data_IF_940355098795
#
_entry.id   IF_940355098795
#
_cell.length_a   1.000
_cell.length_b   1.000
_cell.length_c   1.000
_cell.angle_alpha   90.00
_cell.angle_beta   90.00
_cell.angle_gamma   90.00
#
_symmetry.space_group_name_H-M   'P 1'
#
loop_
_entity.id
_entity.type
_entity.pdbx_description
1 polymer ?
#
# COMPACT_ATOMS: atom_id res chain seq x y z
N UNK A 1 22.06 -6.82 -1.21
CA UNK A 1 23.06 -6.10 -0.61
C UNK A 1 22.35 -4.97 -0.28
N UNK A 2 22.38 -4.36 1.33
CA UNK A 2 21.91 -2.75 1.17
C UNK A 2 22.84 -2.21 1.60
N UNK A 3 22.35 -1.05 0.66
CA UNK A 3 23.75 0.24 0.94
C UNK A 3 22.16 1.37 1.44
N UNK A 4 22.96 2.43 2.33
CA UNK A 4 22.02 3.50 1.96
C UNK A 4 22.87 5.28 1.93
N UNK A 5 22.54 5.63 1.19
CA UNK A 5 22.84 7.09 0.75
C UNK A 5 24.15 5.93 -0.69
N UNK A 6 24.07 5.07 -1.09
CA UNK A 6 25.02 4.51 -2.13
C UNK A 6 26.21 3.75 -1.27
N UNK A 7 26.26 4.05 0.25
CA UNK A 7 27.62 3.36 1.23
C UNK A 7 26.91 2.34 1.84
N UNK A 8 27.71 0.91 1.99
CA UNK A 8 27.81 0.00 2.51
C UNK A 8 26.66 0.34 3.79
N UNK A 9 25.56 -0.61 3.86
CA UNK A 9 24.80 -0.46 5.21
C UNK A 9 25.76 -1.32 6.31
N UNK A 10 26.49 -0.41 7.59
CA UNK A 10 26.76 -1.92 8.55
C UNK A 10 26.32 -0.99 9.57
N UNK A 11 26.83 -1.16 10.87
CA UNK A 11 26.88 -0.63 12.47
C UNK A 11 27.57 -0.31 12.89
N UNK A 12 29.10 -0.75 12.49
CA UNK A 12 30.47 -0.30 13.08
C UNK A 12 30.56 1.21 12.32
N UNK A 13 30.22 1.23 11.19
CA UNK A 13 30.11 2.88 10.41
C UNK A 13 28.92 3.64 10.93
N UNK A 14 28.05 3.78 11.66
CA UNK A 14 26.63 4.76 11.73
C UNK A 14 25.70 4.23 10.96
N UNK A 15 26.33 3.94 9.94
CA UNK A 15 25.33 4.06 8.45
C UNK A 15 24.89 2.50 8.59
N UNK A 16 23.17 2.77 9.35
CA UNK A 16 22.65 2.05 9.92
C UNK A 16 20.93 2.09 9.82
N UNK A 17 19.92 1.57 9.60
CA UNK A 17 18.35 2.27 9.81
C UNK A 17 17.88 0.53 10.65
N UNK A 18 17.11 0.87 11.41
CA UNK A 18 16.46 -0.13 12.16
C UNK A 18 15.17 0.05 11.26
N UNK A 19 14.36 -1.10 11.35
CA UNK A 19 12.98 -0.97 10.93
C UNK A 19 12.11 -0.42 12.10
N UNK A 20 12.36 -0.52 13.18
CA UNK A 20 11.93 0.69 14.45
C UNK A 20 11.71 1.97 13.91
N UNK A 21 13.04 2.35 13.18
CA UNK A 21 13.12 3.54 13.08
C UNK A 21 12.33 4.31 12.07
N UNK A 22 12.66 3.61 10.62
CA UNK A 22 11.62 3.28 10.20
C UNK A 22 10.29 3.88 10.21
N UNK A 23 9.09 3.24 11.16
CA UNK A 23 8.19 3.35 11.82
C UNK A 23 7.83 4.13 12.59
N UNK A 24 9.09 4.72 13.13
CA UNK A 24 8.43 5.96 14.35
C UNK A 24 9.09 7.26 13.74
N UNK A 25 10.22 7.15 12.49
CA UNK A 25 10.68 7.97 12.14
C UNK A 25 12.02 8.97 12.84
N UNK A 26 12.29 8.10 14.04
CA UNK A 26 13.41 8.38 14.77
C UNK A 26 15.12 8.06 14.32
N UNK A 27 14.79 8.52 13.42
CA UNK A 27 16.94 8.48 12.61
C UNK A 27 16.75 9.81 11.57
N UNK A 28 18.24 9.53 11.77
CA UNK A 28 18.24 11.15 11.07
C UNK A 28 18.81 11.24 9.55
N UNK A 29 18.47 10.15 8.78
CA UNK A 29 18.42 9.16 7.35
C UNK A 29 17.40 9.66 6.89
N UNK A 30 15.96 9.95 7.72
CA UNK A 30 14.50 9.86 6.68
C UNK A 30 14.07 11.23 7.64
N UNK A 31 13.22 11.92 6.85
CA UNK A 31 12.62 12.71 7.31
C UNK A 31 11.05 12.60 7.86
N UNK A 32 10.46 11.20 8.16
CA UNK A 32 9.01 11.20 8.88
C UNK A 32 9.13 9.55 9.02
N UNK A 33 7.88 9.07 10.05
CA UNK A 33 7.83 7.99 9.56
C UNK A 33 6.92 7.53 8.72
N UNK A 34 7.35 5.95 8.36
CA UNK A 34 6.74 5.22 7.38
C UNK A 34 5.54 4.37 7.52
N UNK A 35 4.75 4.29 6.92
CA UNK A 35 3.72 2.64 7.24
C UNK A 35 4.77 1.82 6.89
N UNK A 36 4.41 0.53 7.59
CA UNK A 36 5.04 -1.07 7.24
C UNK A 36 5.03 -1.60 5.71
N UNK A 37 3.94 -1.46 5.27
CA UNK A 37 3.31 -1.79 3.70
C UNK A 37 4.02 -0.60 2.62
N UNK A 38 4.11 0.62 3.19
CA UNK A 38 5.31 1.38 2.69
C UNK A 38 6.75 0.84 2.34
N UNK A 39 7.06 0.59 3.69
CA UNK A 39 8.47 0.07 4.03
C UNK A 39 8.86 -1.12 3.02
N UNK A 40 8.08 -2.41 3.09
CA UNK A 40 7.55 -3.49 2.40
C UNK A 40 7.60 -3.19 0.75
N UNK A 41 6.94 -2.36 0.49
CA UNK A 41 6.78 -1.96 -0.88
C UNK A 41 7.74 -1.49 -1.56
N UNK A 42 8.45 -0.39 -0.85
CA UNK A 42 10.11 -0.10 -1.08
C UNK A 42 10.91 -1.36 -1.82
N UNK A 43 10.88 -2.29 -0.33
CA UNK A 43 11.70 -3.63 -0.24
C UNK A 43 11.46 -3.93 -1.66
N UNK A 44 10.52 -3.95 -2.14
CA UNK A 44 10.10 -5.18 -3.32
C UNK A 44 9.82 -4.68 -4.78
N UNK A 45 10.30 -3.16 -4.61
CA UNK A 45 10.56 -2.68 -5.95
C UNK A 45 12.20 -2.72 -6.37
N UNK A 46 12.76 -3.44 -5.71
CA UNK A 46 14.07 -3.98 -5.92
C UNK A 46 14.08 -5.58 -6.26
N UNK A 47 14.61 -6.35 -7.35
CA UNK A 47 14.71 -7.96 -7.30
C UNK A 47 15.64 -8.11 -6.07
N UNK A 48 15.24 -9.14 -5.20
CA UNK A 48 15.86 -10.11 -4.12
C UNK A 48 17.06 -10.26 -3.76
N UNK A 49 17.70 -10.33 -5.24
CA UNK A 49 19.52 -10.66 -5.62
C UNK A 49 20.12 -9.31 -6.03
N UNK A 50 19.36 -7.99 -5.98
CA UNK A 50 20.14 -6.81 -6.63
C UNK A 50 20.52 -6.12 -5.00
N UNK A 51 21.12 -5.22 -5.52
CA UNK A 51 21.46 -3.89 -4.41
C UNK A 51 20.52 -2.96 -4.21
N UNK A 52 20.11 -3.36 -2.84
CA UNK A 52 18.65 -2.09 -2.67
C UNK A 52 19.39 -1.09 -1.67
N UNK A 53 19.16 0.15 -2.48
CA UNK A 53 19.60 1.76 -1.75
C UNK A 53 18.83 2.30 -1.14
N UNK A 54 18.97 2.16 0.31
CA UNK A 54 18.08 3.02 0.78
C UNK A 54 18.23 4.52 1.09
N UNK A 55 17.40 5.46 0.88
CA UNK A 55 17.17 6.97 1.20
C UNK A 55 15.75 7.57 0.94
N UNK A 56 15.99 8.68 1.81
CA UNK A 56 14.89 9.27 2.47
C UNK A 56 13.98 9.76 0.51
N UNK A 57 14.61 10.38 -0.07
CA UNK A 57 14.12 10.66 -1.00
C UNK A 57 13.46 8.55 -2.08
N UNK A 58 14.25 8.12 -1.81
CA UNK A 58 13.86 6.45 -2.87
C UNK A 58 12.49 6.10 -1.81
N UNK A 59 12.11 5.84 -0.54
CA UNK A 59 11.14 5.51 0.19
C UNK A 59 9.98 6.43 0.08
N UNK A 60 10.50 7.73 0.18
CA UNK A 60 9.15 8.88 0.05
C UNK A 60 8.31 8.52 -1.67
N UNK A 61 9.14 9.02 -2.31
CA UNK A 61 8.96 8.13 -4.01
C UNK A 61 8.13 6.70 -4.26
N UNK A 62 8.52 6.17 -3.34
CA UNK A 62 7.89 5.00 -3.27
C UNK A 62 6.53 4.65 -2.24
N UNK A 63 5.98 5.72 -1.30
CA UNK A 63 5.29 5.79 -0.50
C UNK A 63 4.08 6.55 -1.42
N UNK A 64 4.31 7.37 -2.67
CA UNK A 64 3.66 8.01 -3.64
C UNK A 64 3.07 6.57 -4.41
N UNK A 65 3.81 5.96 -4.77
CA UNK A 65 3.88 4.30 -5.97
C UNK A 65 2.61 3.91 -5.11
N UNK A 66 2.49 3.70 -3.57
CA UNK A 66 1.86 2.68 -2.87
C UNK A 66 0.72 3.38 -2.84
N UNK A 67 0.66 4.35 -2.57
CA UNK A 67 -0.72 5.00 -2.07
C UNK A 67 -1.69 5.28 -3.63
N UNK A 68 -1.25 5.42 -5.01
CA UNK A 68 -1.26 5.05 -6.14
C UNK A 68 -1.97 3.95 -6.55
N UNK A 69 -1.47 2.40 -5.71
CA UNK A 69 -1.59 1.43 -5.95
C UNK A 69 -2.92 1.30 -5.36
N UNK A 70 -3.07 1.57 -4.03
CA UNK A 70 -4.25 1.54 -2.94
C UNK A 70 -5.69 2.26 -3.73
N UNK A 71 -5.37 3.33 -3.77
CA UNK A 71 -6.26 4.70 -4.55
C UNK A 71 -7.03 3.86 -5.69
N UNK A 72 -6.21 3.12 -6.73
CA UNK A 72 -6.55 2.78 -7.23
C UNK A 72 -7.16 1.22 -7.70
N UNK A 73 -7.31 0.34 -6.76
CA UNK A 73 -7.65 -0.58 -5.94
C UNK A 73 -9.40 0.08 -5.42
N UNK A 74 -9.39 0.94 -5.01
CA UNK A 74 -10.20 1.47 -4.25
C UNK A 74 -10.95 2.23 -5.44
N UNK A 75 -10.34 2.58 -5.94
CA UNK A 75 -11.61 2.86 -7.30
C UNK A 75 -12.19 1.99 -8.25
N UNK A 76 -11.38 1.02 -8.51
CA UNK A 76 -11.91 -0.20 -8.83
C UNK A 76 -13.28 -0.76 -8.40
N UNK A 77 -13.50 -0.84 -7.53
CA UNK A 77 -14.51 -1.43 -6.43
C UNK A 77 -15.72 0.36 -6.96
N UNK A 78 -15.62 1.58 -7.35
CA UNK A 78 -16.42 1.75 -7.70
C UNK A 78 -17.01 1.61 -9.62
N UNK A 79 -16.11 1.16 -10.27
CA UNK A 79 -16.27 1.32 -11.64
C UNK A 79 -17.66 0.49 -12.30
N UNK A 80 -18.22 1.15 -12.88
CA UNK A 80 -19.28 -0.15 -13.80
C UNK A 80 -18.87 -0.87 -14.96
N UNK A 81 -19.26 -2.07 -15.08
CA UNK A 81 -18.85 -2.64 -15.73
C UNK A 81 -19.29 -2.18 -17.24
N UNK A 82 -18.37 -2.02 -18.26
CA UNK A 82 -19.39 -1.75 -20.04
C UNK A 82 -19.43 -3.24 -20.62
N UNK A 83 -20.09 -3.11 -21.91
CA UNK A 83 -20.93 -3.99 -22.83
C UNK A 83 -20.37 -5.15 -23.64
N UNK A 84 -18.43 -4.25 -23.25
CA UNK A 84 -17.17 -5.47 -24.18
C UNK A 84 -16.25 -4.30 -23.59
N UNK A 85 -15.25 -5.72 -23.44
CA UNK A 85 -13.81 -5.23 -23.01
C UNK A 85 -12.85 -4.34 -24.18
N UNK A 86 -12.42 -3.64 -23.76
CA UNK A 86 -11.17 -3.16 -24.73
C UNK A 86 -9.93 -3.67 -24.43
N UNK A 87 -9.45 -3.77 -23.31
CA UNK A 87 -8.27 -4.42 -22.59
C UNK A 87 -8.53 -6.40 -22.44
N UNK A 88 -7.15 -6.94 -22.52
CA UNK A 88 -6.86 -8.11 -22.53
C UNK A 88 -6.49 -8.62 -21.43
N UNK A 89 -7.26 -8.92 -19.75
CA UNK A 89 -7.39 -8.86 -18.86
C UNK A 89 -6.45 -9.95 -18.44
N UNK A 90 -7.28 -11.27 -18.97
CA UNK A 90 -6.69 -12.70 -19.26
C UNK A 90 -4.92 -12.01 -19.57
N UNK A 91 -4.77 -12.16 -20.50
CA UNK A 91 -3.02 -11.72 -21.11
C UNK A 91 -2.32 -11.42 -19.68
N UNK A 92 -2.96 -9.74 -19.72
CA UNK A 92 -2.38 -9.09 -18.20
C UNK A 92 -2.25 -10.06 -16.70
N UNK A 93 -3.36 -10.52 -16.46
CA UNK A 93 -3.24 -12.07 -15.58
C UNK A 93 -2.21 -12.78 -15.81
N UNK A 94 -1.90 -13.25 -16.95
CA UNK A 94 -0.39 -14.25 -17.45
C UNK A 94 0.74 -13.67 -17.49
N UNK A 95 0.88 -12.63 -17.42
CA UNK A 95 1.76 -11.64 -17.06
C UNK A 95 2.34 -11.56 -15.44
N UNK A 96 1.48 -11.36 -14.63
CA UNK A 96 1.85 -11.03 -13.30
C UNK A 96 2.44 -12.80 -12.78
N UNK A 97 1.41 -13.78 -12.95
CA UNK A 97 1.80 -15.17 -12.94
C UNK A 97 3.28 -15.52 -13.55
N UNK A 98 3.99 -15.09 -14.66
CA UNK A 98 4.97 -15.38 -15.36
C UNK A 98 6.21 -14.45 -14.76
N UNK A 99 5.58 -13.47 -14.41
CA UNK A 99 6.63 -12.42 -13.47
C UNK A 99 6.89 -13.46 -11.99
N UNK A 100 6.09 -13.50 -11.51
CA UNK A 100 6.21 -14.21 -9.90
C UNK A 100 7.02 -15.83 -9.98
N UNK A 101 6.75 -16.07 -11.00
CA UNK A 101 7.27 -17.93 -11.29
C UNK A 101 8.84 -17.62 -12.08
N UNK A 102 9.57 -15.90 -12.51
CA UNK A 102 10.35 -15.62 -12.78
C UNK A 102 11.31 -15.51 -11.34
N UNK A 103 11.78 -16.14 -10.60
CA UNK A 103 12.70 -16.42 -9.54
C UNK A 103 12.23 -14.83 -8.74
N UNK A 104 10.79 -15.15 -8.26
CA UNK A 104 9.82 -13.99 -7.41
C UNK A 104 10.41 -12.71 -8.18
N UNK A 105 10.13 -12.13 -9.39
CA UNK A 105 10.42 -11.10 -9.85
C UNK A 105 9.77 -10.04 -9.15
N UNK A 106 9.28 -9.86 -7.99
CA UNK A 106 8.62 -8.57 -7.48
C UNK A 106 8.51 -7.58 -8.26
N UNK A 107 9.54 -6.56 -8.63
CA UNK A 107 9.80 -5.54 -9.66
C UNK A 107 9.14 -5.74 -10.74
N UNK A 108 8.82 -6.47 -11.84
CA UNK A 108 8.26 -7.16 -12.93
C UNK A 108 6.48 -7.21 -12.44
N UNK A 109 6.79 -7.94 -11.68
CA UNK A 109 5.29 -8.06 -11.18
C UNK A 109 4.69 -6.67 -10.04
N UNK A 110 5.55 -5.48 -9.80
CA UNK A 110 4.85 -3.83 -9.31
C UNK A 110 4.62 -3.05 -10.77
N UNK A 111 5.40 -3.19 -11.99
CA UNK A 111 5.10 -3.24 -13.13
C UNK A 111 4.11 -3.42 -13.86
N UNK A 112 3.43 -4.47 -13.76
CA UNK A 112 2.46 -5.35 -14.40
C UNK A 112 0.96 -4.34 -13.05
N UNK A 113 1.39 -4.45 -12.02
CA UNK A 113 0.26 -4.17 -11.15
C UNK A 113 0.18 -1.98 -11.72
N UNK A 114 0.88 -1.29 -11.76
CA UNK A 114 1.02 -0.40 -12.25
C UNK A 114 0.30 0.03 -13.35
N UNK A 115 0.84 -1.02 -14.55
CA UNK A 115 -0.90 -1.28 -15.83
C UNK A 115 -2.07 -1.43 -15.43
N UNK A 116 -2.19 -2.24 -14.57
CA UNK A 116 -3.71 -2.05 -14.18
C UNK A 116 -3.91 -1.09 -13.37
N UNK A 117 -3.13 0.01 -12.64
CA UNK A 117 -3.38 1.10 -12.50
C UNK A 117 -3.92 1.67 -13.49
N UNK A 118 -3.17 1.90 -14.70
CA UNK A 118 -3.47 2.75 -15.94
C UNK A 118 -4.72 2.50 -16.26
N UNK A 119 -4.99 1.54 -16.47
CA UNK A 119 -6.24 0.83 -16.88
C UNK A 119 -7.49 1.59 -16.03
N UNK A 120 -7.48 1.22 -14.91
CA UNK A 120 -8.54 1.59 -13.75
C UNK A 120 -8.70 2.66 -14.57
N UNK A 121 -7.66 3.80 -14.26
CA UNK A 121 -7.92 5.53 -14.56
C UNK A 121 -8.52 5.76 -16.05
N UNK A 122 -7.95 4.62 -16.59
CA UNK A 122 -8.84 4.89 -18.40
C UNK A 122 -10.34 4.55 -18.46
N UNK A 123 -10.48 3.56 -17.38
CA UNK A 123 -11.68 3.31 -17.58
C UNK A 123 -12.70 3.67 -16.63
N UNK A 124 -12.10 4.74 -15.40
CA UNK A 124 -12.75 5.34 -14.72
C UNK A 124 -13.09 7.34 -15.72
N UNK A 125 -12.57 7.47 -16.45
CA UNK A 125 -12.21 8.59 -17.81
C UNK A 125 -13.24 7.59 -18.53
N UNK A 126 -13.85 6.61 -18.68
CA UNK A 126 -14.73 6.29 -20.04
C UNK A 126 -13.84 6.37 -21.07
N UNK A 127 -12.82 6.32 -20.86
CA UNK A 127 -11.75 5.98 -22.48
C UNK A 127 -11.57 4.44 -22.89
N UNK A 128 -11.73 3.69 -22.13
CA UNK A 128 -11.62 1.83 -22.36
C UNK A 128 -12.82 1.33 -21.63
N UNK A 129 -12.96 0.13 -21.42
CA UNK A 129 -14.12 -0.57 -20.79
C UNK A 129 -13.48 -1.83 -20.66
N UNK A 130 -14.67 -2.33 -19.56
CA UNK A 130 -14.02 -3.82 -19.38
C UNK A 130 -15.95 -4.81 -19.05
N UNK A 131 -16.08 -5.75 -19.50
CA UNK A 131 -17.12 -6.44 -19.23
C UNK A 131 -17.07 -6.88 -17.49
N UNK A 132 -17.94 -7.66 -17.65
CA UNK A 132 -18.57 -7.62 -16.13
C UNK A 132 -17.19 -8.80 -15.58
N UNK A 133 -17.48 -9.70 -16.40
CA UNK A 133 -16.10 -11.29 -15.95
C UNK A 133 -14.96 -10.25 -15.91
N UNK A 134 -14.37 -9.51 -17.27
CA UNK A 134 -12.81 -9.07 -17.00
C UNK A 134 -12.98 -7.91 -15.93
N UNK A 135 -13.56 -7.10 -15.25
CA UNK A 135 -13.71 -6.26 -14.19
C UNK A 135 -13.28 -7.27 -12.98
N UNK A 136 -14.23 -8.07 -12.84
CA UNK A 136 -13.70 -8.64 -11.90
C UNK A 136 -12.83 -9.48 -11.85
N UNK A 137 -12.50 -10.31 -13.05
CA UNK A 137 -10.71 -10.82 -13.04
C UNK A 137 -9.70 -9.68 -12.58
N UNK A 138 -9.74 -8.59 -13.36
CA UNK A 138 -9.25 -7.83 -12.73
C UNK A 138 -8.96 -7.46 -11.36
N UNK A 139 -10.23 -7.26 -10.51
CA UNK A 139 -10.44 -6.71 -9.29
C UNK A 139 -9.71 -8.14 -8.31
N UNK A 140 -10.10 -9.29 -8.98
CA UNK A 140 -9.59 -10.63 -7.87
C UNK A 140 -8.13 -10.77 -7.83
N UNK A 141 -7.31 -10.33 -9.23
CA UNK A 141 -5.92 -10.56 -9.57
C UNK A 141 -5.13 -9.33 -9.05
N UNK A 142 -5.90 -8.46 -8.95
CA UNK A 142 -5.46 -7.32 -7.71
C UNK A 142 -5.01 -7.98 -6.54
N UNK A 143 -6.25 -8.48 -5.67
CA UNK A 143 -6.18 -8.68 -4.35
C UNK A 143 -5.52 -9.94 -4.17
N UNK A 144 -5.43 -10.76 -4.90
CA UNK A 144 -4.21 -11.59 -5.16
C UNK A 144 -2.92 -11.31 -4.69
N UNK A 145 -2.44 -10.62 -5.96
CA UNK A 145 -1.41 -10.45 -5.70
C UNK A 145 -0.91 -9.32 -4.38
N UNK A 146 -1.41 -8.34 -4.44
CA UNK A 146 -1.13 -7.20 -3.64
C UNK A 146 -1.88 -7.43 -2.34
N UNK A 147 -2.26 -8.59 -1.81
CA UNK A 147 -3.09 -8.60 0.22
C UNK A 147 -2.48 -9.76 0.01
N UNK A 148 -2.68 -11.10 -0.73
CA UNK A 148 -2.08 -12.67 -0.46
C UNK A 148 -0.91 -12.62 -0.52
N UNK A 149 -0.45 -12.06 -1.59
CA UNK A 149 0.94 -12.28 -2.28
C UNK A 149 2.04 -11.82 -1.22
N UNK A 150 2.28 -10.04 -2.12
CA UNK A 150 3.02 -9.24 -1.98
C UNK A 150 2.87 -9.04 -0.06
N UNK A 151 2.04 -9.41 0.96
CA UNK A 151 1.39 -9.23 1.82
C UNK A 151 1.17 -7.30 1.78
N UNK A 152 0.58 -6.47 1.35
CA UNK A 152 0.61 -5.17 0.99
C UNK A 152 -0.50 -5.01 2.31
N UNK A 153 -0.87 -4.34 2.87
CA UNK A 153 -2.40 -4.06 3.86
C UNK A 153 -2.80 -1.92 3.17
N UNK A 154 -3.86 -1.98 3.01
CA UNK A 154 -4.23 -0.73 2.79
C UNK A 154 -3.92 0.07 4.36
N UNK A 155 -3.27 1.02 4.35
CA UNK A 155 -2.85 2.01 5.34
C UNK A 155 -3.32 2.83 5.96
N UNK A 156 -4.71 3.22 4.89
CA UNK A 156 -5.29 4.29 4.60
C UNK A 156 -6.95 4.21 5.60
N UNK A 157 -7.13 2.33 5.52
CA UNK A 157 -8.18 2.11 6.15
C UNK A 157 -7.63 2.23 7.48
N UNK A 158 -6.52 1.46 8.30
CA UNK A 158 -6.26 1.70 9.34
C UNK A 158 -6.45 2.45 10.09
N UNK A 159 -5.51 3.88 9.32
CA UNK A 159 -5.45 5.09 10.17
C UNK A 159 -7.30 5.36 10.45
N UNK A 160 -8.29 5.23 9.58
CA UNK A 160 -9.50 5.90 9.31
C UNK A 160 -10.05 5.31 10.47
N UNK A 161 -10.07 3.84 10.72
CA UNK A 161 -11.09 2.75 11.79
C UNK A 161 -10.18 3.47 13.26
N UNK A 162 -8.86 3.48 13.52
CA UNK A 162 -8.33 3.45 14.86
C UNK A 162 -8.81 5.14 15.29
N UNK A 163 -8.78 6.14 13.91
CA UNK A 163 -8.80 7.81 14.67
C UNK A 163 -10.46 7.47 14.84
N UNK A 164 -11.50 6.85 14.00
CA UNK A 164 -12.63 6.82 14.61
C UNK A 164 -12.85 5.90 16.03
N UNK A 165 -12.32 4.76 16.38
CA UNK A 165 -12.05 4.18 17.56
C UNK A 165 -12.04 5.22 18.62
N UNK A 166 -10.42 5.95 18.36
CA UNK A 166 -10.08 6.58 19.46
C UNK A 166 -10.80 8.05 20.01
N UNK A 167 -11.42 8.44 18.73
CA UNK A 167 -13.27 9.34 18.93
C UNK A 167 -13.87 8.74 19.56
N UNK A 168 -14.59 8.10 18.99
CA UNK A 168 -16.09 7.24 19.70
C UNK A 168 -15.10 6.95 21.65
N UNK A 169 -14.02 6.17 21.72
CA UNK A 169 -13.69 6.23 23.25
C UNK A 169 -13.39 7.36 24.00
N UNK A 170 -12.96 8.69 23.58
CA UNK A 170 -12.45 9.82 24.11
C UNK A 170 -14.17 10.40 24.00
N UNK A 171 -15.27 10.68 23.12
CA UNK A 171 -16.58 10.53 23.60
C UNK A 171 -17.10 9.86 24.67
N UNK A 172 -17.30 8.62 24.37
CA UNK A 172 -17.29 7.72 26.38
C UNK A 172 -17.10 8.39 27.59
N UNK A 173 -15.34 8.48 27.09
CA UNK A 173 -14.83 9.24 28.78
C UNK A 173 -15.83 10.80 28.52
N UNK A 174 -15.62 11.41 28.09
CA UNK A 174 -16.34 12.67 28.18
C UNK A 174 -17.96 12.57 29.03
N UNK A 175 -18.41 11.96 28.58
CA UNK A 175 -19.97 11.37 28.56
C UNK A 175 -19.80 11.01 30.38
N UNK A 176 -18.75 10.14 30.16
CA UNK A 176 -18.79 9.37 31.61
C UNK A 176 -18.68 10.35 32.44
N UNK A 177 -18.11 11.67 32.30
CA UNK A 177 -16.99 12.52 33.47
C UNK A 177 -18.10 13.07 33.64
N UNK A 178 -19.07 13.95 32.61
CA UNK A 178 -20.32 14.79 32.84
C UNK A 178 -21.14 13.83 33.45
N UNK A 179 -21.49 12.73 33.30
CA UNK A 179 -22.78 12.11 34.35
C UNK A 179 -22.05 12.34 35.44
N UNK A 180 -20.69 11.93 36.07
CA UNK A 180 -20.58 11.87 37.32
C UNK A 180 -20.80 13.36 38.14
N UNK A 181 -19.94 14.32 37.09
CA UNK A 181 -20.35 15.45 37.51
C UNK A 181 -21.92 16.23 37.73
N UNK A 182 -22.78 15.65 36.68
CA UNK A 182 -24.20 15.99 37.33
C UNK A 182 -24.96 14.69 38.41
N UNK A 183 -23.99 13.94 38.82
CA UNK A 183 -24.41 13.06 39.83
C UNK A 183 -25.33 11.98 39.49
N UNK A 184 -25.54 11.58 37.90
CA UNK A 184 -25.79 10.83 37.34
C UNK A 184 -25.57 9.40 37.59
N UNK A 185 -26.17 8.19 38.47
CA UNK A 185 -24.89 7.24 38.70
C UNK A 185 -25.55 6.26 37.42
N UNK A 186 -26.79 6.38 36.93
CA UNK A 186 -27.52 5.26 36.20
C UNK A 186 -26.66 5.14 34.55
N UNK A 187 -26.25 6.16 34.60
CA UNK A 187 -24.99 6.39 32.93
C UNK A 187 -23.39 6.52 33.50
N UNK A 188 -23.01 6.40 34.47
CA UNK A 188 -21.63 6.44 34.68
C UNK A 188 -20.95 5.62 34.51
#
# INVERSE_FOLDING_TARGET
MLTMNGKKMAKSTGNNILPEEIFSGENENITKSFAPSVARFFMMQAHYRSILDFSDDAILASEKGYYRLMDAINLSNKIQAGTGSTLDVSLWRESCYKAMSDDFNSPILIAQLFEAVKWINLINDGKESLTSEDLDLLKNTLTVFVFDILGLENAQKSNDSSDRVDGLVQLLIDMRKKARDDRDWALS
#
